data_IF_322952026256
#
_entry.id   IF_322952026256
#
_cell.length_a   1.000
_cell.length_b   1.000
_cell.length_c   1.000
_cell.angle_alpha   90.00
_cell.angle_beta   90.00
_cell.angle_gamma   90.00
#
_symmetry.space_group_name_H-M   'P 1'
#
loop_
_entity.id
_entity.type
_entity.pdbx_description
1 polymer ?
#
# COMPACT_ATOMS: atom_id res chain seq x y z
N UNK A 1 -6.56 -9.89 35.37
CA UNK A 1 -7.72 -9.63 34.74
C UNK A 1 -7.77 -8.12 34.17
N UNK A 2 -8.36 -8.15 33.04
CA UNK A 2 -8.55 -7.35 32.08
C UNK A 2 -8.04 -6.05 31.99
N UNK A 3 -6.97 -5.60 31.16
CA UNK A 3 -6.70 -4.39 30.76
C UNK A 3 -7.41 -4.45 29.42
N UNK A 4 -8.92 -3.82 29.47
CA UNK A 4 -9.46 -3.71 28.06
C UNK A 4 -8.72 -2.32 27.55
N UNK A 5 -7.99 -1.98 27.13
CA UNK A 5 -7.37 -0.55 26.32
C UNK A 5 -8.59 -1.22 24.96
N UNK A 6 -9.42 -0.14 24.95
CA UNK A 6 -10.51 0.05 23.90
C UNK A 6 -9.24 1.00 22.91
N UNK A 7 -9.62 0.16 21.55
CA UNK A 7 -9.08 1.40 20.21
C UNK A 7 -10.31 1.57 20.24
N UNK A 8 -9.89 2.90 20.35
CA UNK A 8 -11.02 3.79 19.65
C UNK A 8 -10.62 3.31 18.08
N UNK A 9 -11.36 3.46 17.37
CA UNK A 9 -11.68 3.88 15.81
C UNK A 9 -12.79 3.28 15.32
N UNK A 10 -14.23 2.93 15.42
CA UNK A 10 -15.21 3.04 14.63
C UNK A 10 -15.63 4.21 14.13
N UNK A 11 -14.92 4.16 12.99
CA UNK A 11 -14.78 5.36 11.88
C UNK A 11 -15.10 5.21 10.47
N UNK A 12 -15.98 4.93 9.95
CA UNK A 12 -15.79 4.52 8.72
C UNK A 12 -14.67 5.34 7.28
N UNK A 13 -13.61 5.94 7.90
CA UNK A 13 -12.80 7.05 7.43
C UNK A 13 -11.48 6.64 7.36
N UNK A 14 -10.81 5.44 7.91
CA UNK A 14 -9.77 5.00 8.10
C UNK A 14 -9.04 5.28 6.35
N UNK A 15 -8.00 6.13 5.73
CA UNK A 15 -7.60 6.30 4.83
C UNK A 15 -7.10 5.25 4.69
N UNK A 16 -7.04 4.51 3.61
CA UNK A 16 -6.59 3.01 3.44
C UNK A 16 -5.38 3.42 2.04
N UNK A 17 -4.09 3.84 3.06
CA UNK A 17 -2.95 3.99 2.41
C UNK A 17 -2.36 2.37 2.20
N UNK A 18 -1.27 2.36 1.54
CA UNK A 18 -1.36 0.50 1.70
C UNK A 18 0.02 0.48 3.06
N UNK A 19 -0.64 0.66 3.72
CA UNK A 19 -0.03 0.01 5.18
C UNK A 19 -0.50 -1.24 5.91
N UNK A 20 0.67 -1.92 6.31
CA UNK A 20 0.00 -2.91 7.11
C UNK A 20 -0.61 -2.85 7.98
N UNK A 21 -1.57 -4.04 7.98
CA UNK A 21 -3.03 -4.06 8.58
C UNK A 21 -2.67 -4.10 10.02
N UNK A 22 -2.86 -3.58 11.05
CA UNK A 22 -3.01 -3.64 12.03
C UNK A 22 -3.63 -4.88 12.93
N UNK A 23 -2.37 -5.93 13.86
CA UNK A 23 -2.61 -7.07 14.01
C UNK A 23 -3.90 -7.76 15.18
N UNK A 24 -4.42 -5.99 15.77
CA UNK A 24 -5.49 -6.58 16.64
C UNK A 24 -6.16 -5.57 16.30
N UNK A 25 -6.69 -4.59 15.67
CA UNK A 25 -7.68 -4.03 14.64
C UNK A 25 -8.23 -5.01 13.84
N UNK A 26 -7.39 -5.78 13.06
CA UNK A 26 -8.10 -6.45 11.55
C UNK A 26 -7.40 -7.66 12.05
N UNK A 27 -7.06 -8.43 12.39
CA UNK A 27 -6.53 -9.57 12.76
C UNK A 27 -6.47 -10.51 11.40
N UNK A 28 -7.57 -10.76 10.75
CA UNK A 28 -7.96 -11.72 9.75
C UNK A 28 -7.14 -10.99 8.74
N UNK A 29 -7.07 -9.93 8.24
CA UNK A 29 -6.55 -8.99 7.23
C UNK A 29 -5.00 -9.11 7.52
N UNK A 30 -4.43 -9.23 8.16
CA UNK A 30 -3.05 -9.11 8.80
C UNK A 30 -2.56 -10.44 8.83
N UNK A 31 -3.83 -11.64 9.26
CA UNK A 31 -2.48 -12.74 8.85
C UNK A 31 -3.21 -13.04 7.34
N UNK A 32 -3.54 -12.57 6.39
CA UNK A 32 -3.47 -12.65 4.97
C UNK A 32 -2.44 -11.77 4.57
N UNK A 33 -2.75 -10.75 5.11
CA UNK A 33 -1.19 -10.43 4.32
C UNK A 33 0.44 -10.47 4.82
N UNK A 34 0.09 -11.59 6.00
CA UNK A 34 1.57 -11.77 6.51
C UNK A 34 1.75 -12.99 5.44
N UNK A 35 0.68 -13.73 5.05
CA UNK A 35 0.52 -15.00 3.99
C UNK A 35 1.50 -14.88 2.65
N UNK A 36 0.47 -13.54 1.94
CA UNK A 36 0.36 -13.03 0.79
C UNK A 36 2.27 -12.20 0.53
N UNK A 37 2.58 -11.69 1.90
CA UNK A 37 4.32 -10.66 1.66
C UNK A 37 4.94 -11.67 1.48
N UNK A 38 4.94 -13.13 3.05
CA UNK A 38 5.82 -13.73 2.75
C UNK A 38 5.95 -14.87 1.39
N UNK A 39 4.86 -14.85 0.83
CA UNK A 39 4.73 -15.42 -0.05
C UNK A 39 5.73 -14.74 -2.00
N UNK A 40 5.20 -13.50 -1.87
CA UNK A 40 5.61 -12.67 -2.58
C UNK A 40 7.03 -12.07 -1.94
N UNK A 41 7.96 -12.35 -1.30
CA UNK A 41 9.43 -11.83 -0.89
C UNK A 41 10.30 -12.86 -0.35
N UNK A 42 9.91 -13.88 -0.71
CA UNK A 42 11.01 -15.42 -0.52
C UNK A 42 12.49 -14.75 -0.78
N UNK A 43 12.75 -13.67 -1.22
CA UNK A 43 14.02 -12.96 -1.52
C UNK A 43 14.19 -12.48 0.14
N UNK A 44 13.50 -12.11 0.79
CA UNK A 44 13.64 -11.32 2.15
C UNK A 44 13.68 -11.95 2.80
N UNK A 45 12.94 -13.09 3.26
CA UNK A 45 12.39 -13.51 4.22
C UNK A 45 12.18 -15.29 4.08
N UNK A 46 12.54 -16.46 4.34
CA UNK A 46 11.77 -17.83 4.38
C UNK A 46 11.02 -18.20 4.90
N UNK A 47 10.29 -16.98 5.84
CA UNK A 47 8.89 -17.54 6.52
C UNK A 47 7.84 -17.31 5.61
N UNK A 48 6.71 -18.39 5.77
CA UNK A 48 6.03 -18.56 4.96
C UNK A 48 4.60 -17.25 5.93
N UNK A 49 4.90 -16.96 6.97
CA UNK A 49 3.92 -16.15 7.79
C UNK A 49 4.99 -15.65 8.69
N UNK A 50 6.02 -14.45 8.52
CA UNK A 50 7.16 -13.32 9.10
C UNK A 50 6.22 -12.65 10.29
N UNK A 51 7.04 -12.30 11.29
CA UNK A 51 6.48 -11.58 12.20
C UNK A 51 6.26 -10.57 12.32
N UNK A 52 5.62 -9.61 12.42
CA UNK A 52 5.33 -8.04 12.59
C UNK A 52 6.78 -7.30 12.47
N UNK A 53 7.69 -7.38 13.44
CA UNK A 53 9.06 -7.33 13.61
C UNK A 53 9.82 -7.49 12.47
N UNK A 54 9.78 -8.28 11.85
CA UNK A 54 10.11 -8.80 10.46
C UNK A 54 10.09 -7.66 9.14
N UNK A 55 8.57 -7.90 8.56
CA UNK A 55 8.39 -6.76 7.98
C UNK A 55 8.47 -5.69 8.39
N UNK A 56 8.54 -5.21 9.57
CA UNK A 56 8.42 -3.32 10.04
C UNK A 56 9.66 -3.32 9.51
N UNK A 57 11.00 -4.28 10.17
CA UNK A 57 12.50 -3.97 9.27
C UNK A 57 12.90 -3.65 7.93
N UNK A 58 12.03 -4.32 7.21
CA UNK A 58 11.93 -4.42 5.67
C UNK A 58 10.68 -3.26 5.66
N UNK A 59 9.80 -2.76 5.63
CA UNK A 59 9.42 -2.14 5.14
C UNK A 59 9.82 -0.25 5.90
N UNK A 60 10.46 -0.16 7.18
CA UNK A 60 11.41 1.08 7.29
C UNK A 60 12.54 1.17 6.53
N UNK A 61 13.29 -0.06 5.91
CA UNK A 61 14.44 0.06 5.14
C UNK A 61 14.04 0.53 4.05
N UNK A 62 12.73 0.10 3.03
CA UNK A 62 12.08 0.24 2.07
C UNK A 62 11.72 2.03 2.04
N UNK A 63 11.26 2.45 3.46
CA UNK A 63 11.25 4.04 3.65
C UNK A 63 11.63 4.96 3.68
N UNK A 64 13.28 4.73 4.15
CA UNK A 64 14.19 5.55 4.87
C UNK A 64 14.78 6.02 3.14
N UNK A 65 14.46 7.05 2.53
CA UNK A 65 16.06 7.32 1.56
C UNK A 65 17.11 8.11 2.51
N UNK A 66 17.95 8.40 1.70
CA UNK A 66 19.59 9.33 2.18
C UNK A 66 19.08 10.46 2.90
N UNK A 67 18.90 10.99 3.78
CA UNK A 67 19.35 12.38 4.68
C UNK A 67 17.38 12.41 4.58
N UNK A 68 17.15 11.47 5.54
CA UNK A 68 15.53 11.24 5.74
C UNK A 68 14.51 11.57 4.64
N UNK A 69 14.80 11.49 3.58
CA UNK A 69 13.79 11.59 2.55
C UNK A 69 12.90 10.53 2.41
N UNK A 70 11.90 10.41 1.70
CA UNK A 70 10.94 9.58 1.71
C UNK A 70 11.59 8.50 0.54
N UNK A 71 12.29 6.91 0.15
CA UNK A 71 12.94 6.39 -0.46
C UNK A 71 11.22 6.16 -1.72
N UNK A 72 11.46 7.14 -2.81
CA UNK A 72 10.26 5.84 -3.90
C UNK A 72 11.27 5.53 -4.87
N UNK A 73 10.55 4.63 -5.52
CA UNK A 73 11.27 4.03 -6.99
C UNK A 73 10.52 4.31 -8.11
N UNK A 74 10.91 4.43 -9.32
CA UNK A 74 10.45 4.66 -10.31
C UNK A 74 9.77 3.04 -11.20
N UNK A 75 8.27 2.88 -11.29
CA UNK A 75 8.15 1.92 -12.51
C UNK A 75 7.47 2.36 -13.45
N UNK A 76 6.97 1.46 -14.27
CA UNK A 76 5.86 1.96 -15.47
C UNK A 76 4.78 1.46 -14.56
N UNK A 77 3.55 2.27 -15.33
CA UNK A 77 2.20 2.21 -14.58
C UNK A 77 1.59 0.59 -15.32
N UNK A 78 2.16 0.14 -16.10
CA UNK A 78 1.72 -1.56 -17.07
C UNK A 78 2.26 -2.05 -15.95
N UNK A 79 3.46 -2.19 -14.74
CA UNK A 79 3.92 -3.41 -14.15
C UNK A 79 3.20 -3.14 -12.53
N UNK A 80 2.56 -2.16 -12.25
CA UNK A 80 1.94 -2.10 -11.29
C UNK A 80 0.21 -2.56 -10.80
N UNK A 81 0.24 -3.25 -9.80
CA UNK A 81 -1.28 -3.59 -9.57
C UNK A 81 -2.01 -2.84 -9.05
N UNK A 82 -3.84 -2.78 -9.17
CA UNK A 82 -4.31 -1.72 -8.80
C UNK A 82 -4.43 -1.69 -7.24
N UNK A 83 -4.39 -0.45 -6.57
CA UNK A 83 -3.90 -0.67 -4.98
C UNK A 83 -2.92 0.27 -5.03
N UNK A 84 -1.55 0.40 -6.09
CA UNK A 84 -0.35 0.84 -5.75
C UNK A 84 -0.77 2.59 -5.58
N UNK A 85 -0.21 3.27 -4.67
CA UNK A 85 -0.02 4.73 -4.65
C UNK A 85 1.19 5.30 -5.63
N UNK A 86 0.93 5.98 -6.41
CA UNK A 86 2.15 6.57 -7.21
C UNK A 86 2.34 8.03 -7.16
N UNK A 87 3.33 8.62 -7.26
CA UNK A 87 3.73 10.32 -7.85
C UNK A 87 3.70 10.43 -9.21
N UNK A 88 3.35 11.25 -10.26
CA UNK A 88 4.05 11.90 -10.78
C UNK A 88 4.80 12.98 -10.66
N UNK A 89 5.99 13.47 -11.60
CA UNK A 89 6.77 14.65 -11.47
C UNK A 89 6.61 15.86 -10.83
N UNK A 90 5.22 15.89 -10.84
CA UNK A 90 4.89 17.45 -9.96
C UNK A 90 4.41 16.99 -8.84
N UNK A 91 4.76 15.93 -7.99
CA UNK A 91 4.51 15.26 -6.66
C UNK A 91 2.87 15.26 -6.40
N UNK A 92 1.85 14.70 -7.47
CA UNK A 92 0.32 15.07 -7.59
C UNK A 92 0.59 13.23 -6.97
N UNK A 93 -0.34 12.60 -6.00
CA UNK A 93 -0.07 11.69 -5.25
C UNK A 93 -1.71 10.96 -6.42
N UNK A 94 -1.64 9.76 -6.85
CA UNK A 94 -2.47 9.05 -7.49
C UNK A 94 -2.28 7.52 -7.00
N UNK A 95 -3.77 6.94 -6.98
CA UNK A 95 -4.01 5.65 -6.66
C UNK A 95 -4.26 5.01 -8.23
N UNK A 96 -3.43 3.60 -8.03
CA UNK A 96 -3.52 2.70 -9.66
C UNK A 96 -5.07 1.94 -9.28
N UNK A 97 -5.59 2.30 -9.91
CA UNK A 97 -6.47 1.37 -10.54
C UNK A 97 -7.86 1.05 -11.52
N UNK A 98 -7.38 -0.46 -11.77
CA UNK A 98 -7.50 -1.15 -13.04
C UNK A 98 -6.63 -0.24 -14.04
N UNK A 99 -6.98 -0.02 -15.02
CA UNK A 99 -5.96 0.69 -16.01
C UNK A 99 -6.31 2.42 -16.15
N UNK A 100 -6.97 3.04 -15.10
CA UNK A 100 -6.61 4.49 -14.80
C UNK A 100 -6.07 5.05 -13.73
N UNK A 101 -5.84 6.00 -13.22
CA UNK A 101 -5.21 6.82 -12.38
C UNK A 101 -6.24 7.83 -11.58
N UNK A 102 -6.46 7.74 -10.37
CA UNK A 102 -7.44 8.06 -9.27
C UNK A 102 -6.36 8.95 -8.75
N UNK A 103 -6.33 10.56 -9.34
CA UNK A 103 -5.91 11.90 -8.29
C UNK A 103 -6.37 11.95 -6.96
N UNK A 104 -5.36 11.67 -5.64
CA UNK A 104 -5.37 11.65 -4.52
C UNK A 104 -5.98 13.36 -4.43
N UNK A 105 -6.93 13.78 -3.56
CA UNK A 105 -7.04 15.02 -2.91
C UNK A 105 -7.53 14.77 -1.43
N UNK A 106 -7.37 15.64 -0.75
CA UNK A 106 -7.70 15.80 0.42
C UNK A 106 -9.67 15.79 0.56
N UNK A 107 -10.50 16.15 -0.07
CA UNK A 107 -11.60 15.24 -0.69
C UNK A 107 -12.13 14.47 -0.97
N UNK A 108 -11.36 13.63 -1.42
CA UNK A 108 -11.00 12.15 -2.05
C UNK A 108 -10.39 11.55 -2.83
N UNK A 109 -10.94 10.76 -4.31
CA UNK A 109 -10.39 10.20 -5.01
C UNK A 109 -11.27 11.12 -6.09
N UNK A 110 -10.50 11.16 -7.62
CA UNK A 110 -10.95 11.92 -8.32
C UNK A 110 -10.27 11.14 -10.25
N UNK A 111 -11.43 10.62 -10.86
CA UNK A 111 -10.73 10.19 -11.68
C UNK A 111 -9.94 11.29 -12.77
N UNK A 112 -8.53 10.53 -12.81
CA UNK A 112 -7.78 11.49 -14.21
C UNK A 112 -7.82 10.39 -15.51
N UNK A 113 -7.72 11.38 -16.80
CA UNK A 113 -7.73 10.49 -17.60
C UNK A 113 -6.50 9.07 -17.99
N UNK A 114 -6.48 8.21 -18.17
CA UNK A 114 -6.06 7.18 -18.36
C UNK A 114 -4.79 8.01 -19.26
N UNK A 115 -3.29 7.73 -18.34
CA UNK A 115 -2.39 7.83 -19.03
C UNK A 115 -1.64 6.41 -19.98
N UNK A 116 -0.50 6.70 -20.97
CA UNK A 116 -0.16 5.87 -21.41
C UNK A 116 0.50 4.71 -20.38
N UNK A 117 0.03 3.39 -21.10
CA UNK A 117 0.45 2.36 -20.05
C UNK A 117 2.26 2.32 -19.79
N UNK A 118 3.15 2.65 -20.37
CA UNK A 118 4.21 3.07 -20.59
C UNK A 118 5.21 4.15 -19.50
N UNK A 119 3.99 5.21 -18.85
CA UNK A 119 4.17 6.40 -18.26
C UNK A 119 4.76 5.93 -17.21
N UNK A 120 6.22 6.09 -16.95
CA UNK A 120 6.82 5.87 -15.11
C UNK A 120 6.79 6.87 -14.44
N UNK A 121 5.99 6.30 -13.35
CA UNK A 121 6.09 7.46 -12.38
C UNK A 121 6.34 6.50 -11.11
N UNK A 122 6.70 7.62 -9.88
CA UNK A 122 7.34 7.58 -8.71
C UNK A 122 6.44 6.82 -7.87
N UNK A 123 6.72 5.50 -7.20
CA UNK A 123 5.50 4.60 -6.23
C UNK A 123 6.19 5.28 -4.87
N UNK A 124 5.31 5.07 -4.63
CA UNK A 124 5.06 5.96 -2.97
C UNK A 124 5.05 4.84 -2.39
N UNK A 125 4.24 3.60 -2.18
CA UNK A 125 4.14 2.02 -1.95
C UNK A 125 5.48 1.84 -2.06
N UNK A 126 5.87 0.95 -0.71
CA UNK A 126 6.82 0.21 -0.64
C UNK A 126 6.98 -1.16 -1.57
N UNK A 127 8.04 -1.43 -2.06
CA UNK A 127 8.23 -2.67 -3.30
C UNK A 127 7.47 -3.82 -2.47
N UNK A 128 8.29 -4.18 -1.05
CA UNK A 128 7.23 -5.24 -0.41
C UNK A 128 6.05 -5.61 -0.61
N UNK A 129 4.93 -4.55 -0.07
CA UNK A 129 4.02 -4.11 -0.63
C UNK A 129 3.18 -4.49 -1.71
N UNK A 130 3.70 -3.66 -2.43
CA UNK A 130 3.44 -3.80 -4.33
C UNK A 130 3.93 -5.44 -4.70
N UNK A 131 4.50 -6.25 -3.92
CA UNK A 131 5.00 -7.63 -4.60
C UNK A 131 3.56 -8.36 -3.81
N UNK A 132 3.22 -8.01 -2.86
CA UNK A 132 2.03 -8.71 -1.66
C UNK A 132 0.86 -8.50 -2.32
N UNK A 133 0.15 -7.15 -2.67
CA UNK A 133 -0.55 -6.63 -4.01
C UNK A 133 -0.88 -7.53 -4.92
N UNK A 134 0.58 -7.91 -5.81
CA UNK A 134 0.62 -8.36 -6.96
C UNK A 134 -0.20 -9.92 -6.91
N UNK A 135 0.79 -10.33 -4.99
CA UNK A 135 0.28 -12.12 -4.91
C UNK A 135 -1.13 -11.89 -4.84
N UNK A 136 -1.98 -11.11 -4.65
CA UNK A 136 -3.45 -11.21 -4.98
C UNK A 136 -3.54 -10.48 -2.90
N UNK A 137 -3.18 -9.76 -2.25
CA UNK A 137 -3.62 -8.99 -1.08
C UNK A 137 -4.42 -8.08 -1.61
N UNK A 138 -5.76 -7.81 -1.19
CA UNK A 138 -6.60 -7.26 -1.50
C UNK A 138 -6.63 -5.86 -0.29
N UNK A 139 -5.92 -4.35 -1.41
CA UNK A 139 -6.45 -3.31 -0.71
C UNK A 139 -7.30 -2.71 -0.76
N UNK A 140 -7.49 -2.30 0.79
CA UNK A 140 -9.57 -1.69 0.78
C UNK A 140 -9.34 -0.44 0.00
N UNK A 141 -9.89 -0.33 -0.78
CA UNK A 141 -10.13 1.22 -1.33
C UNK A 141 -11.33 2.19 -0.64
N UNK A 142 -10.84 3.18 -0.76
CA UNK A 142 -12.00 4.62 0.06
C UNK A 142 -13.01 4.19 -0.85
N UNK A 143 -14.49 4.24 -0.36
CA UNK A 143 -15.67 4.03 -1.47
C UNK A 143 -15.67 5.48 -2.13
N UNK A 144 -15.35 6.28 -2.46
CA UNK A 144 -14.85 7.33 -3.38
C UNK A 144 -14.22 6.74 -4.70
N UNK A 145 -13.55 6.18 -4.37
CA UNK A 145 -12.36 5.26 -5.43
C UNK A 145 -13.39 4.31 -6.07
N UNK A 146 -14.40 3.99 -5.63
CA UNK A 146 -15.13 3.10 -6.31
C UNK A 146 -16.51 3.72 -7.29
N UNK A 147 -16.61 4.59 -6.71
CA UNK A 147 -17.11 5.48 -7.34
C UNK A 147 -16.65 6.85 -8.49
N UNK A 148 -15.26 6.63 -8.60
CA UNK A 148 -14.85 7.85 -9.17
C UNK A 148 -14.16 7.32 -10.66
#
# INVERSE_FOLDING_TARGET
MGNRGGCLHDTAQRIVRPHRPCAECQRARYDLFRERWGAANRDLTTAARPSADDMDRVLHAERLGSGGAKRTYRDRLSHLPAGVMVADDEHRAFLVHERRLLRWTFAGYEAQKARGDDVELAVLTPRSVVRAIAEGFPVGLHPSASTA
#
